data_IF_973906913797
#
_entry.id   IF_973906913797
#
_cell.length_a   1.000
_cell.length_b   1.000
_cell.length_c   1.000
_cell.angle_alpha   90.00
_cell.angle_beta   90.00
_cell.angle_gamma   90.00
#
_symmetry.space_group_name_H-M   'P 1'
#
loop_
_entity.id
_entity.type
_entity.pdbx_description
1 polymer ?
#
# COMPACT_ATOMS: atom_id res chain seq x y z
N UNK A 1 -3.48 9.83 -33.85
CA UNK A 1 -2.81 8.55 -33.18
C UNK A 1 -4.04 8.85 -31.57
N UNK A 2 -4.94 8.14 -31.55
CA UNK A 2 -5.41 7.73 -30.19
C UNK A 2 -4.13 7.58 -29.27
N UNK A 3 -4.37 7.99 -28.26
CA UNK A 3 -2.85 7.56 -26.93
C UNK A 3 -4.16 6.30 -26.63
N UNK A 4 -3.05 5.25 -26.35
CA UNK A 4 -3.97 3.85 -25.88
C UNK A 4 -3.93 4.81 -23.86
N UNK A 5 -5.39 4.19 -24.09
CA UNK A 5 -5.10 3.85 -22.55
C UNK A 5 -4.30 3.28 -21.61
N UNK A 6 -3.34 4.29 -21.48
CA UNK A 6 -2.15 3.63 -20.40
C UNK A 6 -3.19 3.11 -19.44
N UNK A 7 -3.45 1.76 -19.28
CA UNK A 7 -4.16 1.20 -17.84
C UNK A 7 -3.68 1.72 -16.85
N UNK A 8 -4.36 3.11 -16.11
CA UNK A 8 -3.79 3.17 -14.50
C UNK A 8 -3.82 2.49 -13.35
N UNK A 9 -3.01 2.58 -13.14
CA UNK A 9 -2.40 1.42 -11.80
C UNK A 9 -3.06 1.97 -10.58
N UNK A 10 -3.91 1.49 -9.99
CA UNK A 10 -4.61 1.85 -8.60
C UNK A 10 -3.50 1.17 -7.31
N UNK A 11 -3.19 2.09 -6.47
CA UNK A 11 -2.72 1.06 -4.99
C UNK A 11 -3.93 1.29 -4.02
N UNK A 12 -4.05 -0.10 -3.04
CA UNK A 12 -4.73 -0.25 -1.89
C UNK A 12 -3.75 -0.47 -0.97
N UNK A 13 -3.78 -0.57 0.54
CA UNK A 13 -2.84 -1.01 1.19
C UNK A 13 -3.90 -1.49 2.61
N UNK A 14 -3.67 -2.66 2.96
CA UNK A 14 -4.04 -3.29 4.29
C UNK A 14 -3.17 -3.21 5.36
N UNK A 15 -3.37 -2.77 6.55
CA UNK A 15 -2.94 -2.38 7.30
C UNK A 15 -3.60 -3.48 8.59
N UNK A 16 -2.17 -4.22 9.38
CA UNK A 16 -2.64 -4.54 10.64
C UNK A 16 -1.85 -4.39 11.95
N UNK A 17 -2.44 -3.77 12.61
CA UNK A 17 -1.81 -3.27 14.10
C UNK A 17 -2.39 -4.19 15.08
N UNK A 18 -1.61 -4.92 16.36
CA UNK A 18 -1.81 -4.79 17.46
C UNK A 18 -0.14 -4.13 18.23
N UNK A 19 -0.27 -3.44 19.22
CA UNK A 19 0.70 -2.40 19.38
C UNK A 19 2.21 -2.77 19.24
N UNK A 20 2.60 -4.10 18.92
CA UNK A 20 4.24 -4.95 19.02
C UNK A 20 4.57 -5.27 17.18
N UNK A 21 3.55 -5.40 16.49
CA UNK A 21 3.98 -5.83 14.94
C UNK A 21 3.20 -4.80 13.95
N UNK A 22 3.65 -3.92 13.29
CA UNK A 22 3.26 -3.61 12.32
C UNK A 22 3.22 -4.33 10.72
N UNK A 23 2.16 -4.62 10.00
CA UNK A 23 2.00 -5.61 9.10
C UNK A 23 1.44 -4.55 8.16
N UNK A 24 2.21 -4.18 7.26
CA UNK A 24 1.27 -3.77 6.21
C UNK A 24 1.21 -4.28 4.54
N UNK A 25 0.22 -4.35 3.85
CA UNK A 25 0.66 -5.19 2.60
C UNK A 25 0.18 -3.86 1.65
N UNK A 26 1.28 -3.95 0.50
CA UNK A 26 0.45 -3.06 -0.36
C UNK A 26 -0.37 -4.02 -1.88
N UNK A 27 -0.71 -3.24 -2.47
CA UNK A 27 -1.57 -4.37 -3.38
C UNK A 27 -1.73 -3.26 -4.47
N UNK A 28 -2.24 -3.86 -5.74
CA UNK A 28 -2.16 -2.73 -6.92
C UNK A 28 -3.36 -3.49 -7.54
N UNK A 29 -3.71 -2.89 -8.55
CA UNK A 29 -5.06 -3.07 -9.30
C UNK A 29 -5.06 -2.15 -10.89
N UNK A 30 -5.43 -2.70 -11.40
CA UNK A 30 -5.39 -1.82 -13.22
C UNK A 30 -6.99 -1.36 -13.18
N UNK A 31 -7.83 -1.09 -12.54
CA UNK A 31 -9.23 -0.77 -12.45
C UNK A 31 -9.40 0.20 -10.74
N UNK A 32 -9.87 1.10 -11.09
CA UNK A 32 -10.47 2.10 -9.55
C UNK A 32 -11.67 1.50 -8.97
N UNK A 33 -11.25 1.51 -7.52
CA UNK A 33 -12.62 0.78 -6.85
C UNK A 33 -12.01 2.07 -5.86
N UNK A 34 -13.57 2.83 -5.53
CA UNK A 34 -13.73 3.73 -4.31
C UNK A 34 -13.60 3.36 -2.73
N UNK A 35 -13.78 3.82 -1.61
CA UNK A 35 -13.72 3.11 -0.07
C UNK A 35 -14.81 2.47 -0.01
N UNK A 36 -16.03 2.47 -0.76
CA UNK A 36 -17.08 1.33 -0.23
C UNK A 36 -17.11 -0.22 -0.58
N UNK A 37 -16.62 -0.03 -2.35
CA UNK A 37 -16.15 -0.98 -2.63
C UNK A 37 -14.75 -2.01 -2.71
N UNK A 38 -13.62 -0.98 -1.99
CA UNK A 38 -12.72 -1.96 -1.59
C UNK A 38 -12.85 -2.42 -0.21
N UNK A 39 -13.39 -1.83 0.78
CA UNK A 39 -13.81 -2.39 2.43
C UNK A 39 -14.95 -3.53 1.58
N UNK A 40 -15.69 -3.30 1.16
CA UNK A 40 -16.52 -4.48 0.74
C UNK A 40 -16.33 -5.77 0.16
N UNK A 41 -14.94 -5.79 -0.27
CA UNK A 41 -14.24 -6.84 -0.69
C UNK A 41 -13.07 -6.88 0.41
N UNK A 42 -12.46 -6.51 1.15
CA UNK A 42 -11.97 -6.73 2.17
C UNK A 42 -12.58 -7.62 3.20
N UNK A 43 -13.85 -7.37 3.58
CA UNK A 43 -14.90 -7.79 4.18
C UNK A 43 -15.13 -9.15 3.76
N UNK A 44 -15.61 -9.34 2.28
CA UNK A 44 -15.49 -10.91 2.07
C UNK A 44 -14.23 -11.62 1.99
N UNK A 45 -13.26 -10.92 1.84
CA UNK A 45 -11.81 -11.94 2.00
C UNK A 45 -11.90 -12.06 2.95
N UNK A 46 -12.22 -11.05 4.12
CA UNK A 46 -11.75 -11.84 5.62
C UNK A 46 -12.73 -12.70 5.99
N UNK A 47 -14.21 -12.84 5.78
CA UNK A 47 -14.94 -13.88 5.69
C UNK A 47 -14.58 -15.06 5.29
N UNK A 48 -13.91 -15.26 4.31
CA UNK A 48 -13.27 -16.51 3.65
C UNK A 48 -12.20 -17.18 4.61
N UNK A 49 -11.15 -16.31 4.53
CA UNK A 49 -10.11 -16.46 5.89
C UNK A 49 -10.52 -17.22 7.10
N UNK A 50 -11.23 -16.40 7.12
CA UNK A 50 -11.25 -16.69 9.23
C UNK A 50 -12.31 -18.32 9.27
N UNK A 51 -11.95 -18.78 8.32
CA UNK A 51 -12.58 -20.27 8.09
C UNK A 51 -11.66 -21.41 8.24
N UNK A 52 -10.46 -20.74 7.55
CA UNK A 52 -9.39 -21.82 7.32
C UNK A 52 -7.36 -21.05 7.16
N UNK A 53 -7.49 -20.13 8.24
CA UNK A 53 -6.00 -19.53 8.56
C UNK A 53 -4.75 -20.56 8.75
N UNK A 54 -4.16 -20.27 7.39
CA UNK A 54 -2.44 -20.90 7.50
C UNK A 54 -1.33 -19.36 7.21
N UNK A 55 -1.34 -18.49 7.43
CA UNK A 55 -1.37 -17.58 6.47
C UNK A 55 -0.39 -16.32 8.22
N UNK A 56 0.69 -16.11 7.76
CA UNK A 56 1.74 -15.60 8.83
C UNK A 56 0.72 -14.03 9.83
N UNK A 57 0.40 -13.62 8.85
CA UNK A 57 -0.61 -12.14 9.07
C UNK A 57 -2.27 -12.41 8.42
N UNK A 58 -3.23 -11.86 8.61
CA UNK A 58 -4.26 -11.58 8.38
C UNK A 58 -4.66 -10.31 7.58
N UNK A 59 -3.18 -9.55 7.22
CA UNK A 59 -3.50 -8.89 5.83
C UNK A 59 -3.02 -9.63 5.10
N UNK A 60 -1.76 -10.76 5.17
CA UNK A 60 -1.48 -11.03 4.27
C UNK A 60 -2.33 -12.67 3.77
N UNK A 61 -3.22 -13.33 4.45
CA UNK A 61 -4.43 -14.18 4.11
C UNK A 61 -5.49 -13.45 3.61
N UNK A 62 -5.94 -11.87 4.22
CA UNK A 62 -7.22 -11.39 2.99
C UNK A 62 -6.52 -10.79 1.76
N UNK A 63 -4.89 -9.95 1.26
CA UNK A 63 -4.16 -9.99 0.29
C UNK A 63 -4.28 -11.36 -0.56
N UNK A 64 -3.96 -12.52 -0.13
CA UNK A 64 -3.93 -13.46 -1.06
C UNK A 64 -5.38 -13.98 -1.47
N UNK A 65 -6.34 -13.77 -0.98
CA UNK A 65 -7.41 -14.03 -1.19
C UNK A 65 -7.82 -12.67 -2.36
N UNK A 66 -7.76 -11.55 -1.79
CA UNK A 66 -8.30 -10.61 -3.02
C UNK A 66 -7.33 -10.53 -4.38
N UNK A 67 -6.08 -11.44 -4.44
CA UNK A 67 -5.46 -11.64 -5.21
C UNK A 67 -6.14 -12.76 -6.01
N UNK A 68 -6.59 -13.76 -5.51
CA UNK A 68 -7.50 -15.06 -6.16
C UNK A 68 -8.72 -14.59 -6.91
N UNK A 69 -9.45 -13.75 -5.65
CA UNK A 69 -11.14 -13.89 -6.68
C UNK A 69 -11.53 -12.51 -7.47
N UNK A 70 -10.29 -11.02 -6.80
CA UNK A 70 -10.69 -10.07 -7.18
C UNK A 70 -9.57 -9.35 -8.24
N UNK A 71 -8.96 -9.86 -8.67
CA UNK A 71 -7.29 -9.72 -9.72
C UNK A 71 -6.50 -8.91 -9.01
N UNK A 72 -6.28 -8.35 -7.57
CA UNK A 72 -5.30 -7.63 -7.41
C UNK A 72 -3.67 -8.51 -7.36
N UNK A 73 -3.08 -7.70 -7.07
CA UNK A 73 -1.26 -7.74 -7.29
C UNK A 73 -0.92 -7.52 -5.87
N UNK A 74 -0.31 -8.46 -5.44
CA UNK A 74 0.21 -8.37 -3.73
C UNK A 74 1.52 -7.69 -4.23
N UNK A 75 2.25 -6.44 -3.86
CA UNK A 75 3.38 -5.85 -3.87
C UNK A 75 4.30 -6.71 -3.17
N UNK A 76 5.40 -7.01 -3.21
CA UNK A 76 5.85 -7.78 -2.43
C UNK A 76 7.88 -7.19 -2.64
N UNK A 77 8.57 -7.68 -1.61
CA UNK A 77 10.06 -7.55 -1.94
C UNK A 77 10.69 -8.14 -3.10
N UNK A 78 10.41 -9.41 -3.23
CA UNK A 78 10.80 -9.89 -4.52
C UNK A 78 10.20 -8.96 -5.97
N UNK A 79 9.39 -8.44 -5.92
CA UNK A 79 9.10 -7.38 -7.33
C UNK A 79 10.13 -5.91 -7.43
N UNK A 80 10.54 -5.62 -6.13
CA UNK A 80 11.04 -4.35 -5.92
C UNK A 80 12.25 -4.60 -6.87
N UNK A 81 12.86 -3.91 -7.40
CA UNK A 81 14.33 -4.13 -8.77
C UNK A 81 15.22 -3.01 -8.01
N UNK A 82 15.42 -2.29 -6.97
CA UNK A 82 15.97 -1.53 -6.51
C UNK A 82 15.83 -0.47 -5.22
N UNK A 83 16.88 -0.49 -4.07
CA UNK A 83 16.28 0.29 -3.18
C UNK A 83 17.36 1.18 -2.97
N UNK A 84 17.70 2.44 -2.52
CA UNK A 84 18.14 3.62 -2.90
C UNK A 84 18.07 4.37 -1.18
N UNK A 85 18.89 3.88 0.04
CA UNK A 85 18.83 5.26 0.90
C UNK A 85 19.72 6.59 0.55
N UNK A 86 18.58 7.63 0.79
CA UNK A 86 18.75 9.14 0.80
C UNK A 86 19.26 9.63 2.36
N UNK A 87 20.04 10.52 2.23
CA UNK A 87 20.70 11.03 3.30
C UNK A 87 20.92 12.47 2.67
N UNK A 88 20.55 13.56 3.67
CA UNK A 88 21.01 14.95 3.38
C UNK A 88 22.88 15.13 3.55
N UNK A 89 23.41 14.39 4.23
CA UNK A 89 24.70 14.24 4.29
C UNK A 89 25.51 13.87 3.04
N UNK A 90 26.39 14.00 2.69
CA UNK A 90 27.44 14.12 0.93
C UNK A 90 27.91 12.85 1.43
N UNK A 91 27.46 11.67 -0.03
CA UNK A 91 28.15 10.54 0.01
C UNK A 91 27.32 9.23 0.79
N UNK A 92 26.29 9.77 1.43
CA UNK A 92 25.36 8.91 2.34
C UNK A 92 24.05 8.33 1.31
N UNK A 93 24.01 8.88 0.21
CA UNK A 93 22.65 8.64 -0.82
C UNK A 93 23.85 7.22 -1.54
N UNK A 94 23.27 5.76 -1.63
CA UNK A 94 23.39 4.98 -1.74
C UNK A 94 22.37 3.24 -2.19
N UNK A 95 22.73 2.75 -3.49
CA UNK A 95 21.54 1.68 -3.69
C UNK A 95 21.92 0.68 -2.50
N UNK A 96 20.73 0.00 -1.79
CA UNK A 96 20.90 -0.78 -0.66
C UNK A 96 20.11 -2.18 -1.14
N UNK A 97 20.91 -3.10 0.14
CA UNK A 97 19.83 -3.98 -0.36
C UNK A 97 18.34 -4.12 0.17
N UNK A 98 17.12 -4.31 -1.01
CA UNK A 98 16.19 -4.40 -1.28
C UNK A 98 15.55 -5.52 -0.24
N UNK A 99 16.34 -6.68 0.48
CA UNK A 99 16.28 -7.57 2.18
C UNK A 99 16.36 -6.63 3.04
N UNK A 100 16.76 -5.86 2.83
CA UNK A 100 17.75 -5.10 4.04
C UNK A 100 16.85 -4.34 4.78
N UNK A 101 15.99 -3.55 4.08
CA UNK A 101 14.80 -2.21 4.47
C UNK A 101 13.46 -3.18 5.17
N UNK A 102 13.36 -3.80 5.35
CA UNK A 102 12.41 -5.07 6.78
C UNK A 102 13.34 -5.29 7.98
N UNK A 103 14.67 -5.50 7.87
CA UNK A 103 15.08 -6.26 9.56
C UNK A 103 15.46 -4.95 9.89
N UNK A 104 15.61 -3.67 9.79
CA UNK A 104 15.87 -2.45 9.87
C UNK A 104 15.17 -1.56 10.56
N UNK A 105 13.57 -1.64 10.38
CA UNK A 105 12.59 -0.81 10.50
C UNK A 105 12.94 -1.48 12.50
N UNK A 106 13.27 0.22 13.03
CA UNK A 106 13.56 -0.13 14.43
C UNK A 106 12.32 0.84 14.61
N UNK A 107 11.74 1.08 16.00
CA UNK A 107 10.47 1.48 16.67
C UNK A 107 10.69 2.90 16.92
N UNK A 108 12.28 3.67 16.36
CA UNK A 108 12.49 5.01 16.17
C UNK A 108 12.27 5.50 14.90
N UNK A 109 11.86 4.89 13.77
CA UNK A 109 11.98 5.02 12.64
C UNK A 109 10.41 5.75 12.44
N UNK A 110 9.75 6.31 13.32
CA UNK A 110 8.24 7.33 13.12
C UNK A 110 8.36 8.28 13.18
N UNK A 111 9.25 8.51 11.65
CA UNK A 111 8.49 9.71 10.83
C UNK A 111 7.99 9.30 9.55
N UNK A 112 6.64 7.81 9.98
CA UNK A 112 5.83 7.36 9.08
C UNK A 112 5.36 8.39 8.74
N UNK A 113 4.28 7.96 7.00
CA UNK A 113 4.10 8.56 5.95
C UNK A 113 2.62 9.12 6.86
N UNK A 114 2.59 10.12 7.25
CA UNK A 114 1.23 10.97 8.31
C UNK A 114 0.28 10.79 6.57
N UNK A 115 -0.51 9.84 6.47
CA UNK A 115 -1.54 10.21 5.70
C UNK A 115 -2.32 11.88 6.50
N UNK A 116 -1.95 12.52 5.56
CA UNK A 116 -2.88 13.56 6.14
C UNK A 116 -4.17 13.14 5.38
N UNK A 117 -5.02 12.76 6.10
CA UNK A 117 -6.47 13.24 5.58
C UNK A 117 -6.72 14.56 5.49
N UNK A 118 -6.73 15.69 4.21
CA UNK A 118 -6.91 16.64 4.31
C UNK A 118 -8.97 16.86 3.72
N UNK A 119 -9.17 16.94 4.62
CA UNK A 119 -10.75 17.45 4.54
C UNK A 119 -10.43 18.75 3.84
N UNK A 120 -10.76 18.40 2.27
CA UNK A 120 -11.18 19.50 1.61
C UNK A 120 -12.72 20.46 1.48
N UNK A 121 -12.49 21.21 2.45
CA UNK A 121 -13.74 21.93 2.54
C UNK A 121 -13.74 22.41 1.39
N UNK A 122 -15.23 22.44 0.56
CA UNK A 122 -16.05 22.57 -1.18
C UNK A 122 -15.44 24.20 -1.03
N UNK A 123 -14.78 25.20 -0.95
CA UNK A 123 -14.74 26.56 -0.38
C UNK A 123 -13.51 26.93 -1.36
N UNK A 124 -12.35 25.86 -1.64
CA UNK A 124 -11.56 26.13 -2.65
C UNK A 124 -11.32 26.14 -3.79
N UNK A 125 -12.20 25.87 -5.05
CA UNK A 125 -13.02 26.00 -6.01
C UNK A 125 -12.70 27.37 -6.72
N UNK A 126 -11.74 28.64 -6.04
CA UNK A 126 -11.94 29.87 -6.82
C UNK A 126 -10.50 30.13 -7.15
N UNK A 127 -10.08 29.35 -8.27
CA UNK A 127 -8.62 29.96 -8.99
C UNK A 127 -9.57 30.47 -10.75
N UNK A 128 -9.28 31.20 -10.70
CA UNK A 128 -9.53 32.14 -11.89
C UNK A 128 -10.46 33.11 -11.68
N UNK A 129 -10.43 34.60 -11.50
CA UNK A 129 -10.50 35.76 -12.17
C UNK A 129 -10.10 36.86 -10.71
N UNK A 130 -9.31 37.77 -11.60
CA UNK A 130 -8.84 39.21 -12.21
C UNK A 130 -7.25 39.41 -11.91
#
# INVERSE_FOLDING_TARGET
MPMRDDGALYFYELHEGDDELFTDVLLSHDSEFDEEEFLGMVLEARGAVLDRFEEDTLSEAIAAELARHHGFLVVDDRQLRVAVNVSAEEGETAVVAVTELHAERTPDDDEGFRSLLVDLEPEDRRWGDA
#
